data_IF_115065079045
#
_entry.id   IF_115065079045
#
_cell.length_a   1.000
_cell.length_b   1.000
_cell.length_c   1.000
_cell.angle_alpha   90.00
_cell.angle_beta   90.00
_cell.angle_gamma   90.00
#
_symmetry.space_group_name_H-M   'P 1'
#
loop_
_entity.id
_entity.type
_entity.pdbx_description
1 polymer ?
#
# COMPACT_ATOMS: atom_id res chain seq x y z
N UNK A 1 26.11 -6.04 23.22
CA UNK A 1 25.98 -5.17 21.63
C UNK A 1 24.77 -5.85 20.93
N UNK A 2 24.73 -6.80 20.67
CA UNK A 2 23.59 -7.00 19.62
C UNK A 2 22.01 -6.54 20.02
N UNK A 3 21.89 -6.85 21.52
CA UNK A 3 20.66 -6.65 22.67
C UNK A 3 20.11 -4.83 22.40
N UNK A 4 21.53 -4.46 22.20
CA UNK A 4 21.77 -3.10 22.29
C UNK A 4 21.16 -2.38 20.76
N UNK A 5 21.53 -3.19 20.03
CA UNK A 5 21.49 -2.47 18.54
C UNK A 5 20.02 -2.87 17.84
N UNK A 6 19.43 -3.76 18.38
CA UNK A 6 18.46 -4.54 18.26
C UNK A 6 16.94 -3.93 19.11
N UNK A 7 17.10 -3.83 20.37
CA UNK A 7 15.89 -3.39 21.31
C UNK A 7 16.48 -1.74 21.77
N UNK A 8 17.71 -0.96 21.37
CA UNK A 8 18.02 0.13 21.59
C UNK A 8 17.99 0.26 23.24
N UNK A 9 18.37 1.55 23.81
CA UNK A 9 18.44 1.73 25.16
C UNK A 9 17.10 1.91 25.93
N UNK A 10 17.05 1.37 27.09
CA UNK A 10 15.67 1.59 27.92
C UNK A 10 15.59 2.96 28.35
N UNK A 11 14.85 3.67 27.91
CA UNK A 11 14.20 4.56 28.35
C UNK A 11 13.62 4.85 30.11
N UNK A 12 14.22 5.63 30.72
CA UNK A 12 13.67 6.02 31.67
C UNK A 12 11.98 6.53 31.54
N UNK A 13 11.14 5.64 32.74
CA UNK A 13 9.57 5.96 32.58
C UNK A 13 9.04 7.34 32.51
N UNK A 14 10.11 8.44 33.10
CA UNK A 14 9.76 9.75 33.24
C UNK A 14 9.94 10.81 32.26
N UNK A 15 10.64 10.01 30.97
CA UNK A 15 11.13 10.51 30.10
C UNK A 15 9.95 10.15 28.45
N UNK A 16 8.99 9.26 29.01
CA UNK A 16 8.44 8.33 28.31
C UNK A 16 7.38 9.27 27.74
N UNK A 17 6.89 10.26 28.38
CA UNK A 17 6.00 11.55 28.07
C UNK A 17 6.28 12.63 27.58
N UNK A 18 7.37 12.64 27.22
CA UNK A 18 7.76 14.15 26.41
C UNK A 18 8.92 13.93 25.07
N UNK A 19 8.84 12.90 24.92
CA UNK A 19 9.47 12.57 23.10
C UNK A 19 8.38 13.51 22.33
N UNK A 20 8.17 14.65 21.88
CA UNK A 20 7.22 14.75 20.49
C UNK A 20 8.26 14.82 19.32
N UNK A 21 7.33 13.65 18.44
CA UNK A 21 7.95 13.70 16.95
C UNK A 21 7.66 14.83 15.97
N UNK A 22 9.48 15.35 15.56
CA UNK A 22 9.00 16.44 14.33
C UNK A 22 8.31 15.92 13.12
N UNK A 23 7.93 16.67 12.41
CA UNK A 23 7.55 15.76 11.27
C UNK A 23 8.48 15.01 10.16
N UNK A 24 9.38 15.15 9.94
CA UNK A 24 10.09 14.62 9.64
C UNK A 24 10.20 13.28 10.25
N UNK A 25 10.19 13.25 11.38
CA UNK A 25 9.84 11.74 11.88
C UNK A 25 8.78 11.03 11.81
N UNK A 26 7.46 12.06 11.97
CA UNK A 26 6.16 11.46 12.27
C UNK A 26 5.60 10.80 11.01
N UNK A 27 6.22 11.46 9.89
CA UNK A 27 5.63 11.25 8.69
C UNK A 27 5.82 9.77 8.03
N UNK A 28 7.17 9.32 8.57
CA UNK A 28 7.35 7.93 8.27
C UNK A 28 6.90 6.59 9.44
N UNK A 29 6.76 7.51 10.50
CA UNK A 29 5.91 6.59 11.71
C UNK A 29 4.38 6.61 11.00
N UNK A 30 3.56 7.28 11.08
CA UNK A 30 2.10 7.56 10.85
C UNK A 30 1.68 7.16 9.38
N UNK A 31 2.61 7.63 8.36
CA UNK A 31 2.30 7.69 7.08
C UNK A 31 2.92 6.39 6.46
N UNK A 32 3.48 5.33 6.89
CA UNK A 32 4.15 3.92 6.40
C UNK A 32 2.96 3.44 5.84
N UNK A 33 2.07 3.20 6.23
CA UNK A 33 1.05 2.24 5.96
C UNK A 33 -0.09 3.00 4.54
N UNK A 34 0.01 4.33 4.69
CA UNK A 34 -0.75 4.74 3.63
C UNK A 34 -0.27 5.14 2.49
N UNK A 35 1.12 5.22 2.88
CA UNK A 35 2.91 5.29 2.09
C UNK A 35 2.66 4.41 0.90
N UNK A 36 2.79 2.88 2.09
CA UNK A 36 3.17 1.29 1.65
C UNK A 36 1.87 0.81 0.43
N UNK A 37 0.56 1.39 0.59
CA UNK A 37 -0.36 0.69 0.18
C UNK A 37 -0.83 1.33 -1.54
N UNK A 38 0.25 1.80 -1.82
CA UNK A 38 0.16 2.91 -2.89
C UNK A 38 1.14 1.64 -3.77
N UNK A 39 1.71 0.44 -3.31
CA UNK A 39 2.49 -0.45 -3.82
C UNK A 39 1.56 -1.54 -4.41
N UNK A 40 0.43 -1.70 -3.33
CA UNK A 40 -0.44 -2.85 -4.01
C UNK A 40 -1.63 -2.39 -4.90
N UNK A 41 -2.14 -0.90 -4.54
CA UNK A 41 -3.68 -1.10 -5.13
C UNK A 41 -3.50 -1.06 -6.03
N UNK A 42 -2.44 -0.78 -7.00
CA UNK A 42 -2.48 -0.86 -8.38
C UNK A 42 -2.76 -1.54 -8.94
N UNK A 43 -1.44 -3.32 -8.36
CA UNK A 43 -1.85 -4.36 -8.91
C UNK A 43 -3.81 -4.70 -8.95
N UNK A 44 -3.69 -4.32 -7.81
CA UNK A 44 -5.50 -4.52 -7.62
C UNK A 44 -6.71 -4.18 -8.50
N UNK A 45 -6.12 -2.50 -8.84
CA UNK A 45 -7.14 -2.20 -10.42
C UNK A 45 -6.85 -2.82 -11.52
N UNK A 46 -5.71 -3.31 -11.80
CA UNK A 46 -5.37 -3.87 -13.00
C UNK A 46 -5.86 -5.27 -13.40
N UNK A 47 -5.73 -5.72 -12.19
CA UNK A 47 -6.55 -7.41 -11.62
C UNK A 47 -7.95 -7.09 -12.16
N UNK A 48 -8.15 -6.46 -11.56
CA UNK A 48 -10.15 -6.56 -11.58
C UNK A 48 -10.29 -5.88 -12.76
N UNK A 49 -9.97 -5.14 -13.30
CA UNK A 49 -10.21 -4.50 -14.69
C UNK A 49 -9.64 -5.55 -15.44
N UNK A 50 -9.02 -6.18 -15.51
CA UNK A 50 -8.12 -7.38 -16.08
C UNK A 50 -8.81 -8.79 -16.77
N UNK A 51 -10.22 -8.91 -15.26
CA UNK A 51 -10.90 -9.79 -15.98
C UNK A 51 -12.11 -9.34 -17.40
N UNK A 52 -11.86 -8.02 -17.47
CA UNK A 52 -12.67 -8.17 -18.57
C UNK A 52 -12.06 -7.73 -20.21
N UNK A 53 -10.38 -8.39 -19.42
CA UNK A 53 -9.63 -8.51 -20.89
C UNK A 53 -8.64 -6.97 -20.99
N UNK A 54 -8.23 -7.04 -21.70
CA UNK A 54 -6.92 -5.86 -22.08
C UNK A 54 -7.48 -4.71 -22.47
N UNK A 55 -8.27 -4.66 -23.21
CA UNK A 55 -8.86 -3.38 -23.89
C UNK A 55 -9.89 -2.83 -22.80
N UNK A 56 -9.96 -3.34 -22.08
CA UNK A 56 -11.16 -3.08 -20.90
C UNK A 56 -9.95 -2.42 -19.73
N UNK A 57 -8.95 -2.96 -19.44
CA UNK A 57 -7.51 -2.44 -18.83
C UNK A 57 -7.70 -0.85 -19.45
N UNK A 58 -7.05 -0.84 -20.20
CA UNK A 58 -6.50 0.53 -21.22
C UNK A 58 -7.53 1.61 -21.14
N UNK A 59 -8.60 0.81 -21.78
CA UNK A 59 -10.20 2.16 -21.46
C UNK A 59 -10.35 2.88 -20.17
N UNK A 60 -10.23 1.92 -18.89
CA UNK A 60 -11.39 2.33 -17.66
C UNK A 60 -10.40 2.73 -16.84
N UNK A 61 -9.17 2.19 -16.67
CA UNK A 61 -8.40 2.14 -15.92
C UNK A 61 -7.85 3.81 -14.97
N UNK A 62 -7.67 4.73 -16.14
CA UNK A 62 -7.65 6.11 -15.45
C UNK A 62 -8.68 6.66 -15.09
N UNK A 63 -9.88 6.05 -15.52
CA UNK A 63 -11.53 6.23 -14.48
C UNK A 63 -11.72 5.74 -12.97
N UNK A 64 -11.08 4.19 -12.84
CA UNK A 64 -10.70 4.04 -11.44
C UNK A 64 -9.77 4.96 -10.99
N UNK A 65 -8.89 5.79 -11.18
CA UNK A 65 -7.61 6.08 -10.65
C UNK A 65 -7.83 7.20 -10.38
N UNK A 66 -8.97 7.91 -11.05
CA UNK A 66 -9.39 9.34 -11.03
C UNK A 66 -10.10 9.06 -9.98
N UNK A 67 -11.51 8.25 -10.14
CA UNK A 67 -12.21 8.15 -8.51
C UNK A 67 -11.26 7.81 -7.36
N UNK A 68 -10.31 7.07 -7.60
CA UNK A 68 -9.75 6.72 -6.46
C UNK A 68 -9.25 8.13 -5.85
N UNK A 69 -8.22 8.76 -6.67
CA UNK A 69 -7.54 10.10 -6.01
C UNK A 69 -8.76 11.00 -6.00
N UNK A 70 -10.08 11.57 -6.35
CA UNK A 70 -10.75 12.30 -5.72
C UNK A 70 -11.50 11.66 -4.36
N UNK A 71 -11.70 10.55 -4.20
CA UNK A 71 -11.70 9.89 -2.68
C UNK A 71 -10.68 10.17 -1.88
N UNK A 72 -9.68 10.00 -2.51
CA UNK A 72 -8.42 10.44 -1.52
C UNK A 72 -7.86 11.81 -1.19
N UNK A 73 -8.67 13.00 -2.08
CA UNK A 73 -8.70 14.32 -1.60
C UNK A 73 -9.54 14.30 -0.83
N UNK A 74 -10.67 14.19 -0.76
CA UNK A 74 -11.85 14.37 0.15
C UNK A 74 -11.51 13.55 1.66
N UNK A 75 -10.94 12.50 1.93
CA UNK A 75 -10.84 11.69 2.84
C UNK A 75 -9.35 12.45 3.53
N UNK A 76 -8.29 12.79 2.95
CA UNK A 76 -6.84 13.71 3.50
C UNK A 76 -7.49 14.99 3.57
N UNK A 77 -8.54 16.00 3.09
CA UNK A 77 -9.47 17.00 3.20
C UNK A 77 -10.63 17.04 4.47
N UNK A 78 -10.95 16.07 4.79
CA UNK A 78 -11.64 15.57 5.90
C UNK A 78 -11.16 15.39 6.98
N UNK A 79 -9.51 14.01 7.30
CA UNK A 79 -9.27 13.94 8.34
C UNK A 79 -8.42 15.43 8.81
N UNK A 80 -7.67 16.51 7.73
CA UNK A 80 -6.94 17.53 8.22
C UNK A 80 -7.86 18.11 9.01
N UNK A 81 -8.97 18.13 9.46
CA UNK A 81 -10.25 18.69 9.81
C UNK A 81 -10.35 18.17 11.15
N UNK A 82 -10.72 17.11 10.97
CA UNK A 82 -10.60 16.24 12.33
C UNK A 82 -9.14 16.64 13.38
N UNK A 83 -8.56 16.51 12.62
CA UNK A 83 -7.33 16.58 13.64
C UNK A 83 -7.13 18.18 14.37
N UNK A 84 -8.02 18.67 13.91
CA UNK A 84 -8.26 20.36 14.47
C UNK A 84 -9.30 20.24 15.41
N UNK A 85 -10.60 19.48 15.06
CA UNK A 85 -11.61 19.19 16.02
C UNK A 85 -10.96 17.80 17.29
N UNK A 86 -10.33 17.14 17.01
CA UNK A 86 -10.39 16.35 17.88
C UNK A 86 -8.54 16.06 18.18
N UNK A 87 -7.98 16.95 19.13
CA UNK A 87 -6.33 16.89 19.17
C UNK A 87 -5.80 16.17 20.03
N UNK A 88 -7.16 15.91 21.20
CA UNK A 88 -6.91 14.42 21.58
C UNK A 88 -6.03 13.07 21.60
N UNK A 89 -6.34 12.71 19.70
CA UNK A 89 -6.16 11.54 18.59
C UNK A 89 -7.82 10.81 18.95
N UNK A 90 -8.92 11.37 18.71
CA UNK A 90 -10.01 10.97 18.42
C UNK A 90 -9.74 10.32 16.69
N UNK A 91 -9.46 9.10 17.15
CA UNK A 91 -9.68 8.22 15.51
C UNK A 91 -11.43 7.84 15.39
N UNK A 92 -11.30 7.33 14.25
CA UNK A 92 -12.74 7.13 13.38
C UNK A 92 -13.60 6.93 14.38
N UNK A 93 -13.65 5.60 15.58
CA UNK A 93 -13.96 5.11 16.12
C UNK A 93 -14.52 6.00 17.43
N UNK A 94 -14.14 7.58 17.57
CA UNK A 94 -14.16 8.20 18.91
C UNK A 94 -15.14 9.39 17.99
N UNK A 95 -14.52 9.46 16.86
CA UNK A 95 -15.10 10.77 15.86
C UNK A 95 -17.04 9.63 15.49
N UNK A 96 -16.97 8.71 15.15
CA UNK A 96 -18.00 8.12 14.97
C UNK A 96 -19.14 7.93 16.53
N UNK A 97 -18.45 7.77 17.27
CA UNK A 97 -19.22 7.54 19.02
C UNK A 97 -19.49 8.71 19.41
N UNK A 98 -18.74 9.93 19.12
CA UNK A 98 -18.82 11.14 19.50
C UNK A 98 -19.91 11.95 18.80
N UNK A 99 -20.35 12.22 17.26
CA UNK A 99 -21.26 12.58 16.40
C UNK A 99 -23.00 11.89 16.15
N UNK A 100 -22.40 10.27 16.18
CA UNK A 100 -23.31 9.49 15.73
C UNK A 100 -23.48 8.77 16.62
N UNK A 101 -23.05 8.37 17.82
CA UNK A 101 -23.31 7.35 18.91
C UNK A 101 -22.69 5.86 19.26
N UNK A 102 -22.75 5.23 20.25
CA UNK A 102 -22.01 4.24 20.24
C UNK A 102 -22.11 3.23 19.57
N UNK A 103 -23.35 2.83 18.73
CA UNK A 103 -23.50 1.84 17.81
C UNK A 103 -22.55 1.85 16.78
N UNK A 104 -22.47 3.40 16.04
CA UNK A 104 -21.86 3.57 14.83
C UNK A 104 -20.23 3.40 15.46
N UNK A 105 -20.10 4.17 16.36
CA UNK A 105 -18.61 3.94 16.98
C UNK A 105 -18.44 2.63 17.12
N UNK A 106 -19.27 1.41 17.50
CA UNK A 106 -18.83 -0.30 17.63
C UNK A 106 -18.43 -0.67 15.89
N UNK A 107 -19.46 -0.17 14.62
CA UNK A 107 -19.97 -0.58 13.65
C UNK A 107 -17.93 -0.02 12.53
N UNK A 108 -17.68 1.13 13.44
CA UNK A 108 -16.59 1.60 13.06
C UNK A 108 -15.19 0.50 13.32
N UNK A 109 -15.55 0.15 14.87
CA UNK A 109 -14.21 -0.34 15.06
C UNK A 109 -14.06 -1.43 14.77
N UNK A 110 -15.10 -2.48 14.49
CA UNK A 110 -15.35 -3.27 13.94
C UNK A 110 -14.79 -3.40 12.95
N UNK A 111 -14.92 -2.84 12.15
CA UNK A 111 -14.55 -2.64 10.78
C UNK A 111 -12.82 -1.91 10.70
N UNK A 112 -12.08 -1.15 11.37
CA UNK A 112 -11.13 -1.05 11.40
C UNK A 112 -10.37 -2.48 11.91
N UNK A 113 -10.68 -3.34 12.98
CA UNK A 113 -10.02 -4.55 13.55
C UNK A 113 -10.14 -5.56 12.20
N UNK A 114 -11.42 -5.43 11.16
CA UNK A 114 -10.99 -6.18 10.36
C UNK A 114 -9.88 -5.94 9.10
N UNK A 115 -9.84 -4.36 9.13
CA UNK A 115 -9.14 -3.90 8.18
C UNK A 115 -7.36 -4.03 8.31
N UNK A 116 -7.15 -4.11 9.90
CA UNK A 116 -5.96 -4.76 10.28
C UNK A 116 -5.98 -5.64 10.28
N UNK A 117 -6.15 -6.62 10.40
CA UNK A 117 -6.08 -8.14 9.91
C UNK A 117 -5.94 -7.86 8.11
N UNK A 118 -6.37 -7.46 7.38
CA UNK A 118 -6.23 -7.63 6.29
C UNK A 118 -5.23 -6.87 5.98
N UNK A 119 -4.67 -5.52 6.26
CA UNK A 119 -3.64 -5.06 5.98
C UNK A 119 -2.35 -5.43 5.91
N UNK A 120 -2.39 -6.44 7.50
CA UNK A 120 -0.97 -7.37 7.96
C UNK A 120 -1.49 -8.18 6.86
N UNK A 121 -2.22 -8.92 6.21
CA UNK A 121 -1.90 -10.07 5.09
C UNK A 121 -1.74 -9.30 3.74
N UNK A 122 -2.46 -9.11 3.41
CA UNK A 122 -1.80 -8.05 2.36
C UNK A 122 -0.92 -7.76 1.11
N UNK A 123 -0.12 -6.71 3.07
CA UNK A 123 1.18 -5.75 3.25
C UNK A 123 2.43 -7.30 3.05
N UNK A 124 2.15 -8.06 3.93
CA UNK A 124 3.21 -8.96 4.03
C UNK A 124 3.13 -10.11 2.46
N UNK A 125 1.85 -10.49 2.02
CA UNK A 125 2.07 -10.90 0.76
C UNK A 125 2.59 -9.79 -0.45
N UNK A 126 2.32 -8.89 -0.53
CA UNK A 126 2.58 -8.03 -1.70
C UNK A 126 4.41 -8.04 -1.47
N UNK A 127 4.54 -7.59 -0.10
CA UNK A 127 5.77 -7.50 0.03
C UNK A 127 7.08 -8.55 -0.23
N UNK A 128 6.57 -9.48 -0.11
CA UNK A 128 7.44 -10.99 -0.53
C UNK A 128 7.01 -10.88 -1.81
N UNK A 129 6.07 -10.69 -2.50
CA UNK A 129 5.83 -10.73 -4.20
C UNK A 129 7.00 -9.98 -4.87
N UNK A 130 6.95 -8.29 -4.46
CA UNK A 130 7.66 -7.61 -4.82
C UNK A 130 9.07 -8.40 -4.29
N UNK A 131 9.79 -8.55 -3.46
CA UNK A 131 10.75 -9.06 -3.16
C UNK A 131 11.61 -9.84 -4.07
N UNK A 132 10.43 -10.54 -4.35
CA UNK A 132 10.83 -12.30 -5.26
C UNK A 132 11.37 -11.91 -6.92
N UNK A 133 10.79 -10.01 -7.13
CA UNK A 133 11.16 -9.78 -8.06
C UNK A 133 13.10 -9.47 -7.73
N UNK A 134 13.79 -8.92 -6.72
CA UNK A 134 15.09 -8.80 -6.84
C UNK A 134 15.36 -9.90 -6.42
N UNK A 135 14.72 -10.62 -5.41
CA UNK A 135 15.35 -12.34 -5.18
C UNK A 135 14.95 -13.47 -5.72
N UNK A 136 15.51 -14.37 -7.33
CA UNK A 136 14.46 -15.27 -7.59
C UNK A 136 14.38 -16.15 -7.04
N UNK A 137 15.32 -16.72 -6.13
CA UNK A 137 14.89 -17.92 -5.28
C UNK A 137 13.58 -17.62 -4.07
N UNK A 138 12.94 -16.81 -4.09
CA UNK A 138 11.82 -16.79 -3.09
C UNK A 138 10.61 -17.03 -4.63
N UNK A 139 10.98 -17.00 -5.35
CA UNK A 139 9.67 -17.52 -6.24
C UNK A 139 9.41 -19.04 -6.07
N UNK A 140 8.32 -19.45 -6.18
CA UNK A 140 8.13 -20.78 -5.66
C UNK A 140 7.65 -20.78 -3.67
N UNK A 141 7.98 -19.93 -3.41
CA UNK A 141 8.20 -20.75 -1.80
C UNK A 141 7.59 -19.21 -0.95
N UNK A 142 6.63 -17.97 -1.63
CA UNK A 142 6.04 -16.80 -1.01
C UNK A 142 5.20 -16.99 -0.21
N UNK A 143 4.36 -18.54 -0.12
CA UNK A 143 3.67 -18.54 0.91
C UNK A 143 4.48 -18.95 2.06
N UNK A 144 5.37 -19.78 2.20
CA UNK A 144 6.47 -20.21 3.49
C UNK A 144 6.74 -18.95 3.84
N UNK A 145 7.60 -18.17 2.93
CA UNK A 145 7.90 -16.70 3.54
C UNK A 145 7.22 -16.13 4.25
N UNK A 146 6.05 -15.47 3.61
CA UNK A 146 4.70 -14.80 4.23
C UNK A 146 4.82 -15.62 5.56
N UNK A 147 4.14 -16.89 5.53
CA UNK A 147 3.80 -17.21 6.92
C UNK A 147 5.54 -17.09 8.05
N UNK A 148 6.34 -17.37 7.31
CA UNK A 148 7.39 -17.32 8.44
C UNK A 148 7.21 -15.50 8.91
N UNK A 149 7.48 -14.46 8.18
CA UNK A 149 7.34 -12.93 8.54
C UNK A 149 6.21 -12.65 9.17
N UNK A 150 5.15 -13.45 9.05
CA UNK A 150 3.75 -13.12 10.30
C UNK A 150 4.55 -13.80 11.58
N UNK A 151 4.62 -14.55 11.38
CA UNK A 151 5.50 -15.46 12.63
C UNK A 151 6.53 -14.87 13.41
N UNK A 152 7.38 -14.55 12.56
CA UNK A 152 8.45 -13.28 13.15
C UNK A 152 7.90 -11.98 13.64
N UNK A 153 6.89 -11.32 12.97
CA UNK A 153 6.28 -10.06 13.61
C UNK A 153 5.66 -10.64 14.49
N UNK A 154 4.70 -11.62 14.78
CA UNK A 154 4.07 -11.97 16.23
C UNK A 154 4.90 -12.19 17.11
N UNK A 155 5.89 -12.70 17.22
CA UNK A 155 6.99 -12.94 18.31
C UNK A 155 7.80 -11.72 18.23
N UNK A 156 7.70 -10.49 17.75
CA UNK A 156 7.97 -9.52 18.09
C UNK A 156 7.36 -8.52 18.58
N UNK A 157 6.29 -8.06 18.85
CA UNK A 157 5.47 -7.83 18.71
C UNK A 157 4.76 -7.81 20.35
N UNK A 158 4.62 -10.07 20.49
CA UNK A 158 4.45 -10.32 22.06
C UNK A 158 5.77 -10.00 22.88
N UNK A 159 6.88 -9.47 22.37
CA UNK A 159 7.79 -9.55 22.96
C UNK A 159 7.98 -7.70 23.53
N UNK A 160 6.77 -7.10 22.79
CA UNK A 160 7.08 -5.57 23.24
C UNK A 160 8.06 -4.90 22.66
N UNK A 161 8.91 -5.25 21.54
CA UNK A 161 10.02 -4.41 20.65
C UNK A 161 9.27 -3.12 20.58
N UNK A 162 10.08 -2.21 21.19
CA UNK A 162 9.71 -1.08 20.87
C UNK A 162 10.52 -0.59 19.54
N UNK A 163 9.66 -0.21 18.59
CA UNK A 163 10.63 0.09 17.12
C UNK A 163 10.96 1.81 17.63
N UNK A 164 12.42 2.15 17.06
CA UNK A 164 12.71 3.56 16.49
C UNK A 164 12.04 4.04 15.61
N UNK A 165 11.61 5.35 16.01
CA UNK A 165 10.98 6.56 14.90
C UNK A 165 12.20 6.41 13.66
N UNK A 166 13.52 6.31 14.19
CA UNK A 166 14.58 6.73 12.99
C UNK A 166 14.62 5.01 12.18
N UNK A 167 14.53 4.18 12.48
CA UNK A 167 14.98 2.94 11.68
C UNK A 167 13.54 2.75 10.95
N UNK A 168 12.17 3.52 11.57
CA UNK A 168 11.17 3.57 10.11
C UNK A 168 11.20 4.95 8.99
N UNK A 169 12.20 5.46 9.63
CA UNK A 169 12.37 6.87 8.54
C UNK A 169 12.95 6.27 7.34
N UNK A 170 13.86 5.17 7.68
CA UNK A 170 14.68 4.82 6.33
C UNK A 170 14.05 4.65 5.03
N UNK A 171 13.48 3.11 5.66
CA UNK A 171 12.59 2.68 4.70
C UNK A 171 11.98 3.53 4.00
N UNK A 172 11.09 3.83 4.59
CA UNK A 172 9.99 4.63 4.13
C UNK A 172 10.62 5.73 3.11
N UNK A 173 11.14 6.93 3.70
CA UNK A 173 11.92 7.58 2.86
C UNK A 173 12.91 6.90 1.32
N UNK A 174 13.54 6.07 1.47
CA UNK A 174 14.12 4.77 0.43
C UNK A 174 12.89 4.74 -0.44
N UNK A 175 11.73 4.68 0.38
CA UNK A 175 10.72 3.90 -1.01
C UNK A 175 10.10 5.15 -1.52
N UNK A 176 9.80 6.20 -0.54
CA UNK A 176 9.52 7.36 -1.67
C UNK A 176 10.26 7.76 -2.45
N UNK A 177 11.72 7.60 -2.28
CA UNK A 177 12.59 8.29 -3.25
C UNK A 177 12.76 7.15 -4.65
N UNK A 178 12.97 5.80 -4.61
CA UNK A 178 12.76 5.01 -5.00
C UNK A 178 11.58 5.52 -6.08
N UNK A 179 10.35 5.15 -5.75
CA UNK A 179 9.11 5.42 -6.60
C UNK A 179 9.15 6.64 -7.34
N UNK A 180 9.36 7.96 -6.40
CA UNK A 180 8.98 9.02 -7.37
C UNK A 180 10.38 8.96 -8.16
N UNK A 181 11.30 8.63 -7.68
CA UNK A 181 12.77 8.33 -8.53
C UNK A 181 12.00 7.70 -9.87
N UNK A 182 11.98 6.74 -10.14
CA UNK A 182 11.37 5.58 -10.92
C UNK A 182 9.99 6.37 -11.94
N UNK A 183 9.14 7.45 -11.10
CA UNK A 183 8.61 7.94 -11.47
C UNK A 183 8.36 9.13 -12.71
N UNK A 184 9.55 9.62 -12.04
CA UNK A 184 10.13 10.86 -12.64
C UNK A 184 11.27 10.77 -14.22
N UNK A 185 11.84 9.51 -14.22
CA UNK A 185 12.49 8.86 -15.03
C UNK A 185 11.57 8.53 -16.31
N UNK A 186 10.75 7.36 -15.80
CA UNK A 186 9.63 7.22 -16.53
C UNK A 186 8.75 7.99 -17.33
N UNK A 187 8.07 9.15 -16.67
CA UNK A 187 7.98 10.16 -17.22
C UNK A 187 8.63 11.35 -18.27
N UNK A 188 9.99 11.07 -18.13
CA UNK A 188 10.79 11.50 -18.66
C UNK A 188 10.74 10.98 -19.55
N UNK A 189 10.91 9.53 -20.06
CA UNK A 189 11.07 8.68 -20.71
C UNK A 189 10.28 8.32 -22.29
N UNK A 190 8.56 8.47 -21.52
CA UNK A 190 7.61 8.37 -21.82
C UNK A 190 7.55 9.51 -22.85
N UNK A 191 7.41 10.76 -22.37
CA UNK A 191 7.87 12.04 -23.26
C UNK A 191 8.61 12.27 -24.40
N UNK A 192 9.94 11.42 -24.23
CA UNK A 192 10.85 11.36 -24.79
C UNK A 192 11.05 10.28 -26.02
N UNK A 193 9.67 9.39 -25.82
CA UNK A 193 9.22 8.48 -26.79
C UNK A 193 10.13 7.09 -26.29
N UNK A 194 11.80 6.67 -25.48
CA UNK A 194 12.28 6.16 -24.69
C UNK A 194 12.22 4.97 -23.86
N UNK A 195 10.71 5.08 -23.53
CA UNK A 195 9.67 4.20 -22.51
C UNK A 195 9.56 2.95 -22.81
N UNK A 196 10.60 1.88 -22.12
CA UNK A 196 10.30 0.48 -22.45
C UNK A 196 8.86 -0.07 -22.24
N UNK A 197 8.57 -1.42 -22.81
CA UNK A 197 7.46 -1.60 -22.85
C UNK A 197 7.55 -2.57 -21.30
N UNK A 198 6.40 -2.98 -21.34
CA UNK A 198 6.75 -3.89 -19.52
C UNK A 198 6.65 -5.54 -20.20
N UNK A 199 7.16 -6.09 -19.48
CA UNK A 199 7.67 -7.76 -19.92
C UNK A 199 6.07 -8.77 -20.34
N UNK A 200 4.95 -8.16 -19.89
CA UNK A 200 3.57 -8.36 -19.85
C UNK A 200 2.86 -8.13 -21.45
N UNK A 201 3.43 -6.92 -21.63
CA UNK A 201 3.28 -6.35 -23.05
C UNK A 201 2.82 -7.48 -23.83
N UNK A 202 3.77 -8.43 -24.13
CA UNK A 202 3.78 -9.35 -25.49
C UNK A 202 2.38 -10.36 -25.40
N UNK A 203 2.19 -10.06 -23.99
CA UNK A 203 0.95 -10.95 -23.67
C UNK A 203 -0.44 -10.34 -24.07
N UNK A 204 -1.39 -11.58 -24.50
CA UNK A 204 -2.94 -11.16 -25.16
C UNK A 204 -3.83 -11.33 -23.49
N UNK A 205 -4.20 -10.43 -22.72
CA UNK A 205 -5.04 -10.66 -21.42
C UNK A 205 -6.39 -10.85 -22.27
N UNK A 206 -6.84 -12.40 -22.11
CA UNK A 206 -8.11 -12.97 -22.55
C UNK A 206 -8.83 -12.50 -21.08
N UNK A 207 -10.52 -12.29 -21.38
CA UNK A 207 -11.16 -12.09 -20.60
C UNK A 207 -11.66 -13.82 -19.61
N UNK A 208 -12.40 -13.28 -18.22
CA UNK A 208 -12.62 -14.24 -17.72
C UNK A 208 -14.17 -15.15 -18.44
N UNK A 209 -14.15 -16.31 -18.08
CA UNK A 209 -15.71 -16.40 -18.67
C UNK A 209 -16.87 -16.49 -18.16
N UNK A 210 -17.58 -15.08 -18.40
CA UNK A 210 -18.55 -14.48 -18.19
C UNK A 210 -18.39 -13.12 -18.22
N UNK A 211 -16.99 -12.61 -17.96
CA UNK A 211 -16.78 -11.47 -18.40
C UNK A 211 -16.11 -10.85 -19.89
N UNK A 212 -16.81 -11.52 -21.36
CA UNK A 212 -16.35 -10.84 -22.57
C UNK A 212 -16.54 -9.89 -22.71
N UNK A 213 -18.23 -9.86 -22.57
CA UNK A 213 -18.98 -9.00 -23.18
C UNK A 213 -19.59 -8.14 -22.27
N UNK A 214 -18.78 -7.07 -21.43
CA UNK A 214 -19.23 -6.56 -20.56
C UNK A 214 -20.15 -5.51 -20.76
N UNK A 215 -21.45 -5.05 -20.75
CA UNK A 215 -22.33 -3.68 -21.24
C UNK A 215 -23.22 -3.40 -20.16
N UNK A 216 -23.25 -2.10 -20.29
CA UNK A 216 -24.66 -2.06 -18.74
C UNK A 216 -24.04 -1.80 -17.45
N UNK A 217 -24.94 -2.49 -16.99
CA UNK A 217 -25.22 -2.68 -15.34
C UNK A 217 -23.73 -3.38 -15.13
N UNK A 218 -23.56 -4.47 -15.52
CA UNK A 218 -22.37 -5.47 -15.64
C UNK A 218 -20.62 -4.43 -15.16
N UNK A 219 -20.62 -4.13 -16.06
CA UNK A 219 -19.90 -3.00 -16.45
C UNK A 219 -19.20 -2.23 -15.46
N UNK A 220 -20.43 -1.41 -15.30
CA UNK A 220 -20.84 -0.75 -13.37
C UNK A 220 -20.44 -1.13 -12.64
N UNK A 221 -20.07 -3.06 -12.39
CA UNK A 221 -20.65 -3.18 -10.99
C UNK A 221 -18.66 -3.97 -11.09
N UNK A 222 -18.65 -4.11 -12.49
CA UNK A 222 -16.63 -4.25 -12.11
C UNK A 222 -16.24 -3.50 -12.19
N UNK A 223 -16.46 -2.33 -12.42
CA UNK A 223 -15.75 -0.40 -12.12
C UNK A 223 -15.35 -0.30 -10.94
N UNK A 224 -16.99 -0.57 -10.01
CA UNK A 224 -17.27 -0.34 -9.03
C UNK A 224 -16.47 -1.17 -7.54
N UNK A 225 -16.10 -2.80 -8.26
CA UNK A 225 -15.58 -3.51 -7.63
C UNK A 225 -14.24 -3.13 -7.79
N UNK A 226 -13.11 -2.47 -9.02
CA UNK A 226 -12.22 -1.98 -9.74
C UNK A 226 -11.71 -0.94 -8.56
N UNK A 227 -13.13 0.15 -7.98
CA UNK A 227 -12.75 1.12 -7.82
C UNK A 227 -12.95 0.67 -6.15
N UNK A 228 -13.43 -0.09 -5.45
CA UNK A 228 -13.05 -0.79 -4.16
C UNK A 228 -12.23 -1.14 -3.82
N UNK A 229 -11.64 -2.19 -4.67
CA UNK A 229 -10.18 -2.69 -4.75
C UNK A 229 -9.09 -1.48 -4.55
N UNK A 230 -9.05 -0.65 -5.55
CA UNK A 230 -8.51 0.56 -5.50
C UNK A 230 -8.41 1.59 -4.73
N UNK A 231 -9.53 1.13 -3.62
CA UNK A 231 -9.43 2.15 -2.22
C UNK A 231 -8.92 1.60 -1.58
N UNK A 232 -7.82 0.27 -1.38
CA UNK A 232 -7.29 0.22 -0.53
C UNK A 232 -5.86 0.81 -0.51
N UNK A 233 -5.44 2.24 -1.31
CA UNK A 233 -4.64 2.92 -1.16
C UNK A 233 -5.33 3.85 -0.31
N UNK A 234 -6.37 3.68 -0.01
CA UNK A 234 -6.61 5.35 1.47
C UNK A 234 -6.33 4.03 2.81
N UNK A 235 -5.79 3.66 3.25
CA UNK A 235 -5.24 2.62 4.39
C UNK A 235 -4.82 2.83 4.99
N UNK A 236 -4.47 3.36 6.49
CA UNK A 236 -3.47 4.28 7.39
C UNK A 236 -3.53 5.35 7.49
N UNK A 237 -4.33 5.95 6.67
CA UNK A 237 -4.98 7.68 6.69
C UNK A 237 -5.02 7.91 8.32
N UNK A 238 -5.59 7.16 8.66
CA UNK A 238 -6.29 7.31 9.99
C UNK A 238 -5.18 7.60 11.12
N UNK A 239 -3.90 6.86 10.97
CA UNK A 239 -2.82 6.67 12.08
C UNK A 239 -2.47 7.65 12.28
N UNK A 240 -2.60 8.88 11.36
CA UNK A 240 -1.74 10.31 11.83
C UNK A 240 -2.94 11.05 12.52
N UNK A 241 -4.56 10.95 12.60
CA UNK A 241 -5.00 11.07 13.29
C UNK A 241 -5.10 10.64 14.65
N UNK A 242 -4.88 9.63 14.88
CA UNK A 242 -4.70 8.82 16.19
C UNK A 242 -3.76 9.30 16.57
N UNK A 243 -2.06 9.71 15.63
CA UNK A 243 -1.06 10.36 16.50
C UNK A 243 -0.94 11.58 16.71
N UNK A 244 -1.98 12.45 16.60
CA UNK A 244 -1.82 13.72 16.78
C UNK A 244 -1.00 14.00 17.99
N UNK A 245 -1.47 13.66 19.65
CA UNK A 245 -1.31 13.65 20.39
C UNK A 245 0.67 13.56 20.73
N UNK A 246 1.46 12.85 19.81
CA UNK A 246 2.82 12.79 19.28
C UNK A 246 3.45 13.55 19.35
N UNK A 247 2.83 14.48 18.31
CA UNK A 247 3.15 15.65 17.34
C UNK A 247 4.12 16.56 18.21
N UNK A 248 4.71 17.30 17.69
CA UNK A 248 5.20 18.80 18.37
C UNK A 248 3.99 19.79 18.32
N UNK A 249 4.28 21.01 19.04
CA UNK A 249 3.65 22.09 19.67
C UNK A 249 3.97 23.18 18.16
N UNK A 250 2.72 23.36 17.18
CA UNK A 250 1.20 23.15 17.51
C UNK A 250 0.69 22.20 17.06
N UNK A 251 0.58 21.27 17.53
CA UNK A 251 0.55 19.62 17.58
C UNK A 251 -0.62 19.17 15.89
N UNK A 252 -1.94 19.50 16.60
CA UNK A 252 -3.16 19.84 14.92
C UNK A 252 -2.49 20.27 13.99
N UNK A 253 -1.92 21.08 13.74
CA UNK A 253 -1.37 21.95 12.88
C UNK A 253 -0.21 20.97 12.16
N UNK A 254 0.94 20.50 13.23
CA UNK A 254 1.59 19.80 12.15
C UNK A 254 1.11 18.34 11.75
N UNK A 255 0.40 17.92 12.77
CA UNK A 255 -0.67 16.99 11.91
C UNK A 255 -1.26 17.16 10.51
N UNK A 256 -2.02 18.09 10.88
CA UNK A 256 -2.63 18.39 9.50
C UNK A 256 -2.09 18.82 7.71
N UNK A 257 -0.52 19.34 8.57
CA UNK A 257 0.77 19.42 7.32
C UNK A 257 0.97 18.11 7.27
N UNK A 258 1.22 17.01 8.05
CA UNK A 258 1.78 15.67 7.71
C UNK A 258 1.08 15.11 6.88
N UNK A 259 -0.76 15.13 7.47
CA UNK A 259 -1.90 14.93 6.26
C UNK A 259 -1.57 14.89 4.55
N UNK A 260 -1.56 16.82 4.76
CA UNK A 260 -1.25 17.05 3.32
C UNK A 260 -0.07 16.24 2.61
N UNK A 261 1.09 16.54 3.16
CA UNK A 261 2.28 15.56 2.65
C UNK A 261 2.17 14.36 2.24
N UNK A 262 1.26 13.27 2.92
CA UNK A 262 1.68 12.07 2.59
C UNK A 262 0.59 12.22 1.40
N UNK A 263 -0.71 12.73 1.07
CA UNK A 263 -2.19 12.69 0.61
C UNK A 263 -1.34 13.33 -1.00
N UNK A 264 -0.79 14.05 -0.64
CA UNK A 264 -0.10 14.64 -1.94
C UNK A 264 1.03 13.48 -2.75
N UNK A 265 2.13 12.83 -1.70
CA UNK A 265 2.85 11.78 -2.24
C UNK A 265 2.19 10.81 -3.11
N UNK A 266 1.01 10.56 -2.26
CA UNK A 266 0.41 9.01 -2.44
C UNK A 266 -0.43 9.30 -3.42
N UNK A 267 -0.97 10.31 -3.70
CA UNK A 267 -1.55 10.55 -5.13
C UNK A 267 -0.86 10.63 -6.18
N UNK A 268 0.51 11.32 -6.05
CA UNK A 268 0.81 11.82 -7.31
C UNK A 268 1.86 10.22 -7.50
N UNK A 269 2.05 9.01 -6.59
CA UNK A 269 3.22 8.06 -6.68
C UNK A 269 2.12 7.39 -7.16
N UNK A 270 0.44 6.78 -6.92
CA UNK A 270 -0.66 6.25 -7.47
C UNK A 270 -0.81 6.46 -8.85
N UNK A 271 -1.02 7.90 -9.20
CA UNK A 271 -1.40 8.30 -10.73
C UNK A 271 0.03 7.99 -11.37
N UNK A 272 0.97 8.13 -11.15
CA UNK A 272 2.40 7.93 -11.86
C UNK A 272 2.45 6.66 -12.28
N UNK A 273 2.46 5.98 -11.15
CA UNK A 273 2.35 4.22 -11.59
C UNK A 273 1.14 3.68 -12.69
N UNK A 274 -0.15 4.39 -12.18
CA UNK A 274 -1.33 3.87 -13.04
C UNK A 274 -1.04 4.27 -14.63
N UNK A 275 -0.73 5.54 -14.54
CA UNK A 275 -0.17 6.63 -15.95
C UNK A 275 0.81 5.25 -16.74
N UNK A 276 2.54 5.10 -16.33
CA UNK A 276 2.75 4.71 -16.84
C UNK A 276 2.67 3.27 -16.58
N UNK A 277 2.03 2.33 -15.89
CA UNK A 277 1.49 1.06 -16.00
C UNK A 277 0.26 0.68 -17.63
N UNK A 278 -0.52 1.96 -17.80
CA UNK A 278 -0.76 2.71 -19.38
C UNK A 278 0.04 2.57 -20.01
N UNK A 279 0.80 3.43 -20.14
CA UNK A 279 2.21 3.42 -21.40
C UNK A 279 3.04 2.34 -21.66
N UNK A 280 3.31 1.63 -20.70
CA UNK A 280 4.05 0.22 -20.84
C UNK A 280 3.26 -0.86 -20.84
N UNK A 281 1.98 -1.09 -21.01
CA UNK A 281 0.96 -1.94 -21.89
C UNK A 281 0.86 -3.22 -20.66
N UNK A 282 1.08 -2.86 -19.35
CA UNK A 282 1.15 -3.60 -18.30
C UNK A 282 0.03 -4.49 -18.36
N UNK A 283 0.03 -6.01 -18.36
CA UNK A 283 -1.14 -6.56 -18.07
C UNK A 283 -1.19 -7.21 -16.89
N UNK A 284 -2.11 -7.56 -15.95
CA UNK A 284 -2.13 -8.57 -14.70
C UNK A 284 -3.35 -9.06 -14.77
N UNK A 285 -2.93 -10.67 -14.23
CA UNK A 285 -4.43 -11.70 -14.61
C UNK A 285 -4.34 -12.14 -13.33
N UNK A 286 -5.69 -12.45 -12.66
CA UNK A 286 -5.37 -13.37 -11.40
C UNK A 286 -5.21 -14.64 -11.82
N UNK A 287 -5.31 -15.59 -12.71
CA UNK A 287 -5.30 -16.57 -13.25
C UNK A 287 -4.51 -16.51 -14.78
N UNK A 288 -2.76 -16.44 -14.58
CA UNK A 288 -2.15 -15.84 -15.45
C UNK A 288 -1.92 -17.15 -16.62
N UNK A 289 -1.95 -18.54 -16.05
CA UNK A 289 -1.72 -19.29 -17.36
C UNK A 289 -3.29 -19.85 -17.87
N UNK A 290 -4.39 -19.49 -17.48
CA UNK A 290 -5.77 -19.48 -18.27
C UNK A 290 -6.09 -17.84 -18.93
N UNK A 291 -5.43 -16.73 -18.50
CA UNK A 291 -5.98 -15.35 -19.18
C UNK A 291 -4.37 -14.67 -19.76
N UNK A 292 -3.72 -15.33 -19.53
CA UNK A 292 -1.99 -14.50 -20.58
C UNK A 292 -2.31 -15.54 -21.63
N UNK A 293 -2.38 -15.24 -23.06
CA UNK A 293 -2.34 -15.53 -24.04
C UNK A 293 -1.03 -15.17 -24.90
N UNK A 294 -0.38 -16.28 -25.57
CA UNK A 294 0.18 -15.97 -26.61
C UNK A 294 0.01 -16.42 -27.71
N UNK A 295 -0.07 -15.72 -28.93
CA UNK A 295 -0.66 -16.35 -30.07
C UNK A 295 -2.24 -16.87 -30.28
N UNK A 296 -2.72 -16.07 -29.25
CA UNK A 296 -4.35 -16.32 -29.07
C UNK A 296 -4.89 -17.77 -28.51
N UNK A 297 -3.63 -18.37 -27.97
CA UNK A 297 -3.27 -19.41 -26.87
C UNK A 297 -3.29 -18.82 -25.95
N UNK A 298 -3.78 -19.78 -23.82
CA UNK A 298 -3.04 -19.63 -23.17
C UNK A 298 -1.78 -19.81 -23.06
N UNK A 299 -1.23 -19.25 -22.29
CA UNK A 299 0.14 -19.96 -21.56
C UNK A 299 0.42 -20.94 -21.06
N UNK A 300 -0.70 -21.80 -20.16
CA UNK A 300 -0.34 -22.68 -19.40
C UNK A 300 0.26 -23.07 -18.54
N UNK A 301 0.11 -23.66 -17.44
CA UNK A 301 0.71 -23.70 -16.11
C UNK A 301 2.31 -24.00 -16.12
N UNK A 302 2.63 -24.70 -17.11
CA UNK A 302 4.03 -25.31 -17.19
C UNK A 302 4.77 -23.83 -17.53
N UNK A 303 4.47 -23.16 -18.64
CA UNK A 303 4.96 -21.30 -18.98
C UNK A 303 5.17 -20.92 -18.09
N UNK A 304 4.15 -20.38 -17.36
CA UNK A 304 4.17 -19.59 -16.30
C UNK A 304 4.53 -19.98 -14.72
N UNK A 305 5.24 -21.48 -14.73
CA UNK A 305 6.28 -21.77 -13.61
C UNK A 305 7.41 -21.50 -14.26
N UNK A 306 7.67 -21.23 -15.19
CA UNK A 306 8.92 -20.74 -15.37
C UNK A 306 9.00 -19.34 -15.39
N UNK A 307 8.40 -18.83 -16.17
CA UNK A 307 7.86 -17.17 -16.56
C UNK A 307 6.99 -16.76 -15.58
N UNK A 308 6.87 -16.37 -14.16
CA UNK A 308 6.10 -15.83 -12.85
C UNK A 308 5.91 -14.81 -13.38
N UNK A 309 4.46 -14.52 -13.28
CA UNK A 309 4.21 -12.88 -13.47
C UNK A 309 4.37 -11.87 -12.31
N UNK A 310 5.16 -10.76 -12.38
CA UNK A 310 5.42 -9.80 -11.26
C UNK A 310 4.27 -8.53 -10.68
N UNK A 311 4.71 -8.23 -9.93
CA UNK A 311 3.95 -6.92 -9.63
C UNK A 311 3.74 -5.94 -10.78
N UNK A 312 3.04 -5.29 -10.54
CA UNK A 312 2.81 -3.84 -11.58
C UNK A 312 4.04 -3.12 -11.29
N UNK A 313 4.24 -3.02 -10.06
CA UNK A 313 6.09 -1.95 -9.66
C UNK A 313 7.03 -2.41 -10.30
N UNK A 314 7.07 -4.12 -10.06
CA UNK A 314 8.56 -4.86 -10.86
C UNK A 314 8.67 -4.65 -11.92
N UNK A 315 6.85 -4.93 -12.77
CA UNK A 315 7.19 -4.36 -14.22
C UNK A 315 7.76 -3.59 -14.62
N UNK A 316 7.17 -1.99 -13.77
CA UNK A 316 7.53 -1.06 -14.16
C UNK A 316 9.14 -0.28 -13.72
N UNK A 317 9.50 -1.13 -13.15
CA UNK A 317 10.96 -1.01 -12.53
C UNK A 317 11.66 -2.03 -13.95
N UNK A 318 11.30 -2.57 -14.08
CA UNK A 318 12.23 -3.46 -15.42
C UNK A 318 12.05 -2.95 -16.56
N UNK A 319 10.81 -2.08 -16.92
CA UNK A 319 10.43 -1.28 -18.10
C UNK A 319 11.19 0.01 -18.47
N UNK A 320 10.99 0.76 -17.25
CA UNK A 320 11.71 2.24 -16.74
C UNK A 320 13.63 1.86 -16.69
N UNK A 321 13.73 0.88 -15.90
CA UNK A 321 15.43 1.00 -15.72
C UNK A 321 15.69 -0.27 -16.98
N UNK A 322 15.01 -1.16 -17.80
CA UNK A 322 15.90 -1.92 -18.31
C UNK A 322 17.09 -2.90 -17.84
N UNK A 323 18.20 -2.87 -18.63
CA UNK A 323 19.30 -3.24 -18.16
C UNK A 323 20.41 -2.35 -16.92
N UNK A 324 19.24 -1.44 -16.39
CA UNK A 324 20.09 -0.93 -15.06
C UNK A 324 19.73 -1.63 -13.65
N UNK A 325 20.01 -3.32 -13.61
CA UNK A 325 19.42 -3.94 -12.47
C UNK A 325 19.10 -3.32 -11.13
N UNK A 326 20.36 -2.77 -10.27
CA UNK A 326 20.57 -2.00 -9.61
C UNK A 326 19.43 -1.07 -9.16
N UNK A 327 18.49 -0.60 -10.12
CA UNK A 327 17.58 0.36 -10.12
C UNK A 327 16.06 -0.60 -9.89
N UNK A 328 16.08 -1.71 -10.31
CA UNK A 328 15.30 -2.82 -10.32
C UNK A 328 15.48 -3.36 -8.77
N UNK A 329 16.32 -3.78 -8.39
CA UNK A 329 16.67 -4.23 -7.15
C UNK A 329 16.44 -3.49 -5.90
N UNK A 330 16.60 -2.26 -6.31
CA UNK A 330 16.63 -1.24 -5.50
C UNK A 330 14.57 -0.71 -4.63
N UNK A 331 14.23 -0.58 -6.30
CA UNK A 331 12.70 -0.56 -6.09
C UNK A 331 11.83 -1.89 -5.47
N UNK A 332 12.38 -2.92 -5.75
CA UNK A 332 11.94 -3.85 -5.37
C UNK A 332 11.98 -4.53 -3.41
N UNK A 333 12.87 -4.00 -3.21
CA UNK A 333 13.72 -4.13 -1.75
C UNK A 333 12.93 -3.03 -1.11
N UNK A 334 13.22 -1.79 -1.67
CA UNK A 334 12.42 -0.85 -0.72
C UNK A 334 11.22 -1.02 -0.81
N UNK A 335 10.40 -1.27 -1.43
CA UNK A 335 8.97 -1.97 -1.59
C UNK A 335 8.58 -2.87 -0.75
N UNK A 336 9.47 -3.95 -0.48
CA UNK A 336 9.05 -5.09 0.16
C UNK A 336 9.64 -4.80 1.81
N UNK A 337 10.50 -3.92 2.25
CA UNK A 337 10.68 -3.48 3.23
C UNK A 337 9.75 -2.52 3.54
N UNK A 338 8.92 -1.81 3.00
CA UNK A 338 8.06 -0.80 3.61
C UNK A 338 6.69 -1.26 3.85
N UNK A 339 6.23 -2.48 3.05
CA UNK A 339 5.67 -3.76 2.72
C UNK A 339 5.39 -4.06 4.45
N UNK A 340 6.45 -4.78 4.86
CA UNK A 340 6.51 -5.40 5.86
C UNK A 340 6.67 -4.35 7.30
N UNK A 341 6.73 -2.92 7.21
CA UNK A 341 7.07 -2.63 8.00
C UNK A 341 5.52 -1.99 7.92
N UNK A 342 4.51 -1.60 7.07
CA UNK A 342 3.21 -1.08 7.09
C UNK A 342 2.57 -2.86 7.61
N UNK A 343 2.34 -3.65 7.40
CA UNK A 343 2.09 -4.81 8.50
C UNK A 343 2.54 -4.91 10.03
N UNK A 344 3.64 -4.08 9.90
CA UNK A 344 3.66 -4.34 11.30
C UNK A 344 3.03 -3.28 12.27
N UNK A 345 3.10 -1.88 11.50
CA UNK A 345 1.91 -0.61 12.36
C UNK A 345 0.33 -1.18 12.33
N UNK A 346 -0.15 -2.28 11.19
CA UNK A 346 -1.66 -2.34 11.43
C UNK A 346 -1.78 -3.59 12.89
N UNK A 347 0.26 -4.61 12.41
CA UNK A 347 -0.21 -5.51 14.09
C UNK A 347 -0.32 -5.11 15.10
N UNK A 348 0.69 -3.53 15.48
CA UNK A 348 0.12 -3.06 16.36
C UNK A 348 -0.92 -1.99 16.87
N UNK A 349 -1.58 -1.82 15.80
CA UNK A 349 -3.06 -1.24 15.72
C UNK A 349 -4.13 -2.19 16.16
N UNK A 350 -3.72 -3.37 16.27
CA UNK A 350 -5.30 -4.31 16.52
C UNK A 350 -5.29 -3.95 18.00
N UNK A 351 -4.36 -4.72 18.97
CA UNK A 351 -4.67 -4.12 20.44
C UNK A 351 -4.36 -2.91 20.80
N UNK A 352 -3.81 -2.06 20.24
CA UNK A 352 -4.34 -0.42 20.51
C UNK A 352 -5.91 -0.37 20.53
N UNK A 353 -6.54 -0.86 19.75
CA UNK A 353 -8.14 -0.33 19.58
C UNK A 353 -8.75 -1.05 20.44
N UNK A 354 -8.26 -2.39 20.78
CA UNK A 354 -9.26 -3.26 21.37
C UNK A 354 -9.11 -2.94 22.91
N UNK A 355 -7.71 -2.52 23.23
CA UNK A 355 -7.44 -1.81 24.77
C UNK A 355 -8.04 -0.78 24.72
N UNK A 356 -8.97 0.45 23.60
CA UNK A 356 -9.93 1.24 23.58
C UNK A 356 -11.27 0.70 23.94
N UNK A 357 -11.46 0.18 23.27
CA UNK A 357 -12.86 -0.98 23.37
C UNK A 357 -13.19 -1.30 24.48
N UNK A 358 -11.84 -1.87 25.61
CA UNK A 358 -11.95 -2.57 26.72
C UNK A 358 -12.57 -1.71 27.90
N UNK A 359 -11.69 -0.26 27.64
CA UNK A 359 -11.69 0.60 28.21
C UNK A 359 -13.24 0.93 28.56
N UNK A 360 -13.86 1.50 27.05
CA UNK A 360 -15.68 1.59 27.10
C UNK A 360 -16.14 0.77 27.32
N UNK A 361 -16.01 -0.42 27.91
CA UNK A 361 -16.46 -1.47 28.30
C UNK A 361 -17.41 -2.31 27.36
N UNK A 362 -16.82 -2.66 26.26
CA UNK A 362 -16.66 -3.23 25.60
C UNK A 362 -15.90 -4.83 25.02
#
# INVERSE_FOLDING_TARGET
VLKRLVLGRAMRSDRLGETFLPKRLALPIFASDALSSVAYAPDEIFLMLGLAGGAFVVTHSWQVALAVVFVMVVVVASYRQNVHAYPSGGGDYEVATVNLGPKAGLTVASALLVDYVLTVAVSISSGVQNAATAIPSLRGHEVQVAIGLVVLLTAMNLRGVRESGKAFAVPVYAFILGIVGMGLVGVFQAVTGTLGQAESAQYQLIPEPGHEEMVGIATAFLLLRAFSSGCAALTGVEAISNGVPAFQKPKSRNAATTLLMMGLLSITMLSTIIGLGRATDIKVAERPAEQLALNGQPVGEEYIAEHPQDTVLGQLAHAVFGNFTPGVIYVSIVTGLILILAANTAFNGFPVLGSILAKDGY
#
